data_IF_883023639042
#
_entry.id   IF_883023639042
#
_cell.length_a   1.000
_cell.length_b   1.000
_cell.length_c   1.000
_cell.angle_alpha   90.00
_cell.angle_beta   90.00
_cell.angle_gamma   90.00
#
_symmetry.space_group_name_H-M   'P 1'
#
loop_
_entity.id
_entity.type
_entity.pdbx_description
1 polymer ?
#
# COMPACT_ATOMS: atom_id res chain seq x y z
N UNK A 1 -6.79 4.64 9.05
CA UNK A 1 -6.46 3.63 8.99
C UNK A 1 -4.94 4.05 7.75
N UNK A 2 -3.91 2.84 8.38
CA UNK A 2 -2.87 3.02 7.75
C UNK A 2 -2.87 2.00 6.87
N UNK A 3 -1.41 2.28 5.13
CA UNK A 3 -1.72 1.17 4.79
C UNK A 3 -0.96 -0.26 5.60
N UNK A 4 0.11 0.29 6.07
CA UNK A 4 0.40 -0.99 6.76
C UNK A 4 -0.45 -1.88 8.04
N UNK A 5 -1.25 -1.31 8.18
CA UNK A 5 -2.35 -1.86 8.87
C UNK A 5 -3.02 -3.38 7.93
N UNK A 6 -2.68 -3.06 6.45
CA UNK A 6 -3.63 -4.25 5.39
C UNK A 6 -2.95 -5.49 5.86
N UNK A 7 -3.80 -6.14 5.77
CA UNK A 7 -3.70 -7.84 5.81
C UNK A 7 -3.79 -8.47 4.14
N UNK A 8 -3.75 -9.84 4.67
CA UNK A 8 -3.04 -10.00 3.26
C UNK A 8 -4.67 -10.55 2.57
N UNK A 9 -4.79 -10.31 1.14
CA UNK A 9 -5.50 -9.87 0.44
C UNK A 9 -6.61 -8.84 0.49
N UNK A 10 -6.42 -7.97 1.19
CA UNK A 10 -7.21 -6.59 1.42
C UNK A 10 -6.95 -5.94 0.85
N UNK A 11 -8.25 -5.20 0.25
CA UNK A 11 -7.92 -4.19 -0.74
C UNK A 11 -8.49 -2.67 0.02
N UNK A 12 -7.85 -1.78 -0.49
CA UNK A 12 -8.07 -0.09 0.14
C UNK A 12 -8.12 0.89 -0.79
N UNK A 13 -8.54 2.06 -0.80
CA UNK A 13 -8.27 3.09 -1.82
C UNK A 13 -7.25 3.95 -0.69
N UNK A 14 -6.22 4.43 -1.77
CA UNK A 14 -5.58 5.23 -1.23
C UNK A 14 -5.88 6.79 -0.78
N UNK A 15 -5.85 7.37 0.66
CA UNK A 15 -5.97 8.57 0.95
C UNK A 15 -5.92 9.75 0.43
N UNK A 16 -3.82 9.53 0.57
CA UNK A 16 -3.06 10.16 0.30
C UNK A 16 -1.49 9.96 0.08
N UNK A 17 -1.04 10.34 -0.67
CA UNK A 17 0.93 10.06 -0.65
C UNK A 17 1.34 11.10 0.25
N UNK A 18 1.91 10.74 0.96
CA UNK A 18 2.97 11.57 2.18
C UNK A 18 4.42 12.12 0.93
N UNK A 19 4.43 13.36 1.23
CA UNK A 19 6.03 14.36 0.33
C UNK A 19 6.97 13.48 0.33
N UNK A 20 7.50 12.31 1.40
CA UNK A 20 8.45 11.74 1.64
C UNK A 20 8.48 10.17 0.52
N UNK A 21 7.23 9.78 -0.09
CA UNK A 21 6.97 9.03 -0.89
C UNK A 21 7.88 8.63 -1.76
N UNK A 22 8.78 7.69 -2.38
CA UNK A 22 9.70 8.00 -3.30
C UNK A 22 8.80 7.91 -4.89
N UNK A 23 9.35 8.92 -5.45
CA UNK A 23 8.74 9.34 -6.76
C UNK A 23 8.12 7.92 -7.95
N UNK A 24 9.02 7.06 -7.27
CA UNK A 24 8.89 5.33 -8.45
C UNK A 24 7.74 5.60 -8.10
N UNK A 25 7.86 5.11 -7.19
CA UNK A 25 6.25 4.48 -6.23
C UNK A 25 5.27 5.14 -6.42
N UNK A 26 5.41 6.67 -6.55
CA UNK A 26 4.12 7.50 -7.06
C UNK A 26 3.55 7.14 -8.56
N UNK A 27 5.07 7.12 -9.05
CA UNK A 27 5.13 6.43 -10.92
C UNK A 27 4.51 5.18 -11.68
N UNK A 28 4.39 4.66 -10.38
CA UNK A 28 3.54 3.20 -10.69
C UNK A 28 2.47 2.67 -9.88
N UNK A 29 1.96 3.89 -9.25
CA UNK A 29 0.55 4.21 -9.07
C UNK A 29 0.11 4.20 -7.60
N UNK A 30 1.44 4.22 -6.72
CA UNK A 30 0.78 4.52 -5.23
C UNK A 30 0.13 6.03 -5.08
N UNK A 31 -1.29 5.96 -5.52
CA UNK A 31 -1.40 7.74 -5.25
C UNK A 31 -2.63 7.67 -4.46
N UNK A 32 -2.97 8.64 -4.33
CA UNK A 32 -4.49 9.13 -3.77
C UNK A 32 -5.76 8.84 -4.79
N UNK A 33 -6.47 7.85 -4.48
CA UNK A 33 -7.78 7.34 -4.93
C UNK A 33 -7.54 5.95 -5.71
N UNK A 34 -6.23 5.28 -5.45
CA UNK A 34 -6.33 4.30 -6.52
C UNK A 34 -6.47 3.14 -5.61
N UNK A 35 -7.11 2.27 -5.82
CA UNK A 35 -7.25 0.89 -4.96
C UNK A 35 -5.93 0.32 -4.79
N UNK A 36 -5.31 -0.12 -3.56
CA UNK A 36 -4.37 -0.92 -3.32
C UNK A 36 -4.27 -1.94 -2.31
N UNK A 37 -3.89 -3.60 -3.05
CA UNK A 37 -4.18 -4.72 -2.27
C UNK A 37 -2.73 -4.92 -1.60
N UNK A 38 -2.78 -5.61 -0.82
CA UNK A 38 -1.52 -6.10 -0.20
C UNK A 38 -1.86 -7.98 -0.66
N UNK A 39 -0.40 -8.35 -1.72
CA UNK A 39 -0.87 -10.11 -1.71
C UNK A 39 0.20 -10.52 -1.45
N UNK A 40 0.98 -10.25 -0.73
CA UNK A 40 2.27 -10.66 0.26
C UNK A 40 2.96 -10.29 1.01
N UNK A 41 3.50 -10.80 1.80
CA UNK A 41 4.58 -9.78 2.50
C UNK A 41 5.58 -11.15 2.75
N UNK A 42 6.71 -10.68 3.12
CA UNK A 42 8.15 -10.97 3.56
C UNK A 42 8.15 -11.54 4.88
N UNK A 43 9.13 -12.50 5.42
CA UNK A 43 8.72 -13.15 6.84
C UNK A 43 9.03 -12.16 7.93
N UNK A 44 8.40 -11.64 8.77
CA UNK A 44 8.05 -10.40 9.56
C UNK A 44 7.25 -10.16 9.03
N UNK A 45 6.79 -9.84 8.24
CA UNK A 45 5.76 -8.53 7.30
C UNK A 45 6.15 -7.76 6.35
N UNK A 46 7.79 -8.17 6.62
CA UNK A 46 8.15 -6.47 6.02
C UNK A 46 9.00 -7.02 5.04
N UNK A 47 9.63 -6.36 3.74
CA UNK A 47 8.63 -5.26 3.15
C UNK A 47 7.34 -6.43 3.18
N UNK A 48 6.26 -5.19 2.33
CA UNK A 48 4.82 -5.74 1.80
C UNK A 48 4.90 -5.41 0.28
N UNK A 49 4.70 -6.43 0.16
CA UNK A 49 4.27 -7.07 -1.65
C UNK A 49 2.79 -6.40 -2.12
N UNK A 50 2.85 -5.34 -2.63
CA UNK A 50 1.66 -4.69 -2.81
C UNK A 50 0.96 -4.29 -4.36
N UNK A 51 0.17 -4.64 -5.02
CA UNK A 51 -0.70 -4.57 -6.53
C UNK A 51 -1.32 -3.48 -6.38
N UNK A 52 -0.97 -2.34 -7.07
CA UNK A 52 -1.40 -0.93 -7.57
C UNK A 52 -1.70 -1.26 -8.98
N UNK A 53 -2.82 -0.61 -9.53
CA UNK A 53 -2.78 -0.37 -11.49
C UNK A 53 -2.24 -1.58 -12.06
N UNK A 54 -2.31 -3.11 -11.15
CA UNK A 54 -2.10 -4.08 -12.42
C UNK A 54 -0.27 -4.25 -11.81
N UNK A 55 0.33 -2.87 -11.23
CA UNK A 55 1.78 -3.70 -10.90
C UNK A 55 1.89 -4.06 -9.48
N UNK A 56 2.92 -4.93 -9.47
CA UNK A 56 3.54 -4.72 -7.83
C UNK A 56 3.92 -4.15 -7.49
N UNK A 57 4.03 -3.69 -6.71
CA UNK A 57 5.73 -3.26 -5.74
C UNK A 57 5.53 -3.40 -4.80
N UNK A 58 7.17 -3.27 -3.91
CA UNK A 58 7.28 -3.48 -2.44
C UNK A 58 7.62 -2.71 -1.63
N UNK A 59 7.15 -2.67 -0.58
CA UNK A 59 7.22 -1.68 0.25
C UNK A 59 7.53 -1.64 1.51
N UNK A 60 8.73 -1.25 2.12
CA UNK A 60 8.85 -1.20 3.76
C UNK A 60 7.65 -0.84 4.40
N UNK A 61 7.30 -1.62 5.60
CA UNK A 61 6.30 -1.40 6.61
C UNK A 61 6.19 0.31 6.83
N UNK A 62 7.44 0.44 7.31
CA UNK A 62 7.73 1.95 7.97
C UNK A 62 7.26 2.98 7.38
N UNK A 63 7.57 2.96 5.99
CA UNK A 63 6.95 3.76 4.21
C UNK A 63 5.07 3.24 4.60
N UNK A 64 4.84 2.69 4.93
CA UNK A 64 3.35 2.30 4.81
C UNK A 64 2.39 2.41 6.20
N UNK A 65 3.92 2.87 6.67
CA UNK A 65 2.83 3.43 8.20
C UNK A 65 2.40 4.45 8.12
N UNK A 66 2.90 5.52 7.21
CA UNK A 66 2.26 6.90 7.29
C UNK A 66 1.78 7.01 6.07
N UNK A 67 1.16 5.92 5.13
CA UNK A 67 0.22 6.11 3.98
C UNK A 67 -1.29 6.06 4.55
N UNK A 68 -1.82 6.73 4.65
CA UNK A 68 -3.35 7.16 4.62
C UNK A 68 -4.51 6.35 3.63
N UNK A 69 -4.99 5.44 4.07
CA UNK A 69 -5.82 4.85 3.36
C UNK A 69 -7.45 4.34 3.99
N UNK A 70 -8.38 4.04 3.29
CA UNK A 70 -9.98 3.73 3.45
C UNK A 70 -9.79 2.62 3.96
N UNK A 71 -10.61 2.12 5.26
CA UNK A 71 -11.09 0.79 5.38
C UNK A 71 -11.32 -0.03 4.71
N UNK A 72 -10.60 -1.35 5.02
CA UNK A 72 -10.28 -2.52 4.15
C UNK A 72 -11.54 -2.72 3.49
N UNK A 73 -11.84 -3.08 1.99
CA UNK A 73 -13.34 -3.91 1.77
C UNK A 73 -13.20 -5.24 2.77
N UNK A 74 -14.41 -5.47 3.29
CA UNK A 74 -14.35 -6.63 4.37
C UNK A 74 -15.07 -8.23 3.71
N UNK A 75 -14.28 -7.90 2.31
CA UNK A 75 -14.67 -9.26 2.06
C UNK A 75 -13.90 -10.90 2.04
#
# INVERSE_FOLDING_TARGET
MFLSELTLGQKAIVLQAPETLPVKLFEMGCMPGEEIELVFSAPFQDPMCLRVQGTLISMRRELAAIIPITEPDAR
#
